data_IF_053091484298
#
_entry.id   IF_053091484298
#
_cell.length_a   1.000
_cell.length_b   1.000
_cell.length_c   1.000
_cell.angle_alpha   90.00
_cell.angle_beta   90.00
_cell.angle_gamma   90.00
#
_symmetry.space_group_name_H-M   'P 1'
#
loop_
_entity.id
_entity.type
_entity.pdbx_description
1 polymer ?
#
# COMPACT_ATOMS: atom_id res chain seq x y z
N UNK A 1 -41.81 16.14 33.56
CA UNK A 1 -42.66 15.64 32.20
C UNK A 1 -41.55 15.78 31.04
N UNK A 2 -40.98 14.90 30.55
CA UNK A 2 -40.61 14.65 29.51
C UNK A 2 -41.99 15.10 28.40
N UNK A 3 -41.70 16.19 27.32
CA UNK A 3 -42.98 16.26 26.23
C UNK A 3 -42.41 15.54 25.06
N UNK A 4 -43.89 14.72 24.52
CA UNK A 4 -43.50 13.65 23.44
C UNK A 4 -42.09 14.11 22.34
N UNK A 5 -41.69 15.05 22.04
CA UNK A 5 -41.28 16.13 21.11
C UNK A 5 -39.31 15.71 21.67
N UNK A 6 -39.40 15.49 22.98
CA UNK A 6 -38.14 14.90 23.75
C UNK A 6 -38.03 13.37 23.50
N UNK A 7 -39.25 13.03 23.87
CA UNK A 7 -38.84 11.33 23.53
C UNK A 7 -38.29 10.74 22.26
N UNK A 8 -39.22 11.50 21.35
CA UNK A 8 -38.61 11.69 19.80
C UNK A 8 -37.52 11.94 19.68
N UNK A 9 -37.06 12.77 20.02
CA UNK A 9 -35.62 13.20 20.06
C UNK A 9 -34.19 12.28 20.22
N UNK A 10 -35.01 11.69 21.56
CA UNK A 10 -33.93 10.41 22.24
C UNK A 10 -34.23 9.06 21.51
N UNK A 11 -35.14 8.93 20.82
CA UNK A 11 -35.08 7.76 19.90
C UNK A 11 -34.51 7.93 18.66
N UNK A 12 -34.96 9.38 17.88
CA UNK A 12 -33.76 9.13 16.83
C UNK A 12 -32.06 9.22 17.37
N UNK A 13 -32.02 9.83 18.41
CA UNK A 13 -29.98 9.54 18.34
C UNK A 13 -29.74 8.02 18.93
N UNK A 14 -30.66 7.38 19.53
CA UNK A 14 -30.55 6.25 20.01
C UNK A 14 -30.21 5.15 18.50
N UNK A 15 -31.25 5.70 17.69
CA UNK A 15 -31.13 4.91 16.42
C UNK A 15 -29.90 5.41 15.17
N UNK A 16 -29.69 6.81 15.66
CA UNK A 16 -28.56 7.33 14.90
C UNK A 16 -26.96 6.34 15.30
N UNK A 17 -26.62 6.61 16.99
CA UNK A 17 -25.64 5.72 17.31
C UNK A 17 -25.77 4.65 16.25
N UNK A 18 -27.22 3.69 17.14
CA UNK A 18 -27.14 2.55 16.50
C UNK A 18 -26.63 1.88 14.79
N UNK A 19 -26.98 2.96 14.14
CA UNK A 19 -26.74 2.91 12.89
C UNK A 19 -25.15 3.06 12.26
N UNK A 20 -24.38 4.38 13.40
CA UNK A 20 -22.84 4.20 12.91
C UNK A 20 -22.44 2.89 14.16
N UNK A 21 -22.81 2.66 15.16
CA UNK A 21 -22.29 1.33 15.45
C UNK A 21 -22.33 -0.10 14.56
N UNK A 22 -23.22 -0.15 13.65
CA UNK A 22 -23.61 -0.64 12.74
C UNK A 22 -22.43 -0.93 11.26
N UNK A 23 -22.51 0.14 11.34
CA UNK A 23 -21.30 1.06 10.21
C UNK A 23 -20.15 0.66 10.13
N UNK A 24 -19.71 1.17 11.59
CA UNK A 24 -18.35 0.80 12.44
C UNK A 24 -18.10 -1.07 12.18
N UNK A 25 -19.04 -1.64 12.76
CA UNK A 25 -19.35 -3.46 12.43
C UNK A 25 -18.82 -3.98 11.31
N UNK A 26 -19.77 -3.14 10.21
CA UNK A 26 -19.49 -3.59 8.89
C UNK A 26 -18.35 -3.21 8.15
N UNK A 27 -17.81 -2.47 8.82
CA UNK A 27 -16.24 -2.27 8.16
C UNK A 27 -15.19 -2.82 8.77
N UNK A 28 -15.48 -3.58 9.72
CA UNK A 28 -14.34 -4.96 10.78
C UNK A 28 -13.96 -6.13 9.97
N UNK A 29 -12.94 -5.67 9.43
CA UNK A 29 -12.58 -6.89 8.35
C UNK A 29 -11.55 -7.42 9.19
N UNK A 30 -11.28 -7.39 10.37
CA UNK A 30 -9.61 -7.70 11.69
C UNK A 30 -9.93 -9.13 12.36
N UNK A 31 -11.54 -10.05 11.50
CA UNK A 31 -11.79 -11.28 11.66
C UNK A 31 -11.90 -12.11 10.12
N UNK A 32 -11.33 -11.57 9.63
CA UNK A 32 -11.46 -12.38 8.30
C UNK A 32 -10.48 -13.92 8.19
N UNK A 33 -11.18 -15.07 8.32
CA UNK A 33 -10.63 -15.82 8.08
C UNK A 33 -9.95 -15.81 6.16
N UNK A 34 -8.08 -16.41 6.54
CA UNK A 34 -7.52 -16.24 5.44
C UNK A 34 -6.86 -17.85 5.43
N UNK A 35 -6.23 -18.11 3.73
CA UNK A 35 -5.36 -19.16 3.28
C UNK A 35 -4.45 -18.52 3.43
N UNK A 36 -3.31 -19.53 3.68
CA UNK A 36 -2.16 -19.28 3.50
C UNK A 36 -1.51 -20.27 2.82
N UNK A 37 -0.90 -19.52 1.19
CA UNK A 37 -0.15 -20.59 0.71
C UNK A 37 1.02 -21.04 0.97
N UNK A 38 1.04 -22.93 0.67
CA UNK A 38 2.06 -23.85 1.44
C UNK A 38 3.67 -22.67 0.89
N UNK A 39 4.72 -22.77 1.38
CA UNK A 39 5.47 -22.74 1.43
C UNK A 39 6.34 -23.62 0.13
N UNK A 40 5.81 -24.82 -0.29
CA UNK A 40 7.27 -25.51 -1.27
C UNK A 40 6.29 -24.89 -2.48
N UNK A 41 5.32 -23.64 -2.57
CA UNK A 41 4.70 -23.72 -3.89
C UNK A 41 6.06 -22.31 -4.44
N UNK A 42 6.65 -22.10 -3.08
CA UNK A 42 7.50 -21.05 -3.37
C UNK A 42 8.98 -21.31 -3.37
N UNK A 43 9.58 -22.97 -3.34
CA UNK A 43 10.76 -23.30 -3.24
C UNK A 43 11.95 -23.59 -4.72
N UNK A 44 11.17 -23.00 -5.72
CA UNK A 44 11.78 -23.14 -7.27
C UNK A 44 11.61 -21.54 -7.77
N UNK A 45 11.46 -20.84 -7.30
CA UNK A 45 11.42 -19.19 -7.85
C UNK A 45 12.68 -18.71 -8.57
N UNK A 46 12.75 -18.80 -9.60
CA UNK A 46 14.33 -18.21 -10.35
C UNK A 46 14.11 -17.22 -9.90
N UNK A 47 15.90 -16.89 -9.72
CA UNK A 47 16.30 -15.31 -9.22
C UNK A 47 15.72 -14.83 -8.52
N UNK A 48 15.20 -15.26 -7.26
CA UNK A 48 14.53 -14.70 -5.95
C UNK A 48 14.90 -15.73 -5.07
N UNK A 49 16.44 -15.15 -4.41
CA UNK A 49 17.06 -15.84 -3.28
C UNK A 49 16.69 -15.58 -2.19
N UNK A 50 15.86 -14.35 -1.75
CA UNK A 50 15.59 -13.60 -0.82
C UNK A 50 14.75 -14.43 0.22
N UNK A 51 15.54 -14.07 1.68
CA UNK A 51 15.20 -14.73 2.93
C UNK A 51 13.77 -14.30 3.34
N UNK A 52 12.52 -14.96 2.98
CA UNK A 52 11.28 -14.52 3.38
C UNK A 52 11.58 -13.99 5.27
N UNK A 53 10.62 -12.95 5.21
CA UNK A 53 10.07 -12.30 6.24
C UNK A 53 8.60 -11.95 6.71
N UNK A 54 8.68 -12.15 7.81
CA UNK A 54 6.71 -12.06 8.03
C UNK A 54 6.61 -11.52 9.26
N UNK A 55 5.71 -10.20 9.65
CA UNK A 55 4.53 -9.75 10.01
C UNK A 55 3.56 -9.96 10.25
N UNK A 56 2.75 -9.52 11.48
CA UNK A 56 2.06 -10.22 11.67
C UNK A 56 0.59 -8.43 11.72
N UNK A 57 -0.36 -8.20 11.31
CA UNK A 57 -0.64 -7.03 11.49
C UNK A 57 -2.10 -6.91 11.17
N UNK A 58 -3.54 -6.81 12.03
CA UNK A 58 -4.31 -7.37 11.83
C UNK A 58 -4.98 -8.94 11.47
N UNK A 59 -3.92 -9.26 11.86
CA UNK A 59 -4.78 -10.87 12.36
C UNK A 59 -4.27 -11.65 10.46
N UNK A 60 -3.89 -10.83 9.38
CA UNK A 60 -3.10 -11.13 8.20
C UNK A 60 -1.55 -11.68 8.10
N UNK A 61 -1.12 -12.55 7.65
CA UNK A 61 0.81 -12.81 7.86
C UNK A 61 0.64 -12.06 6.81
N UNK A 62 1.90 -10.57 6.58
CA UNK A 62 2.35 -10.01 5.84
C UNK A 62 3.57 -10.42 5.61
N UNK A 63 4.13 -11.51 4.26
CA UNK A 63 5.23 -11.53 3.66
C UNK A 63 5.92 -10.25 3.44
N UNK A 64 7.53 -10.06 3.29
CA UNK A 64 8.50 -8.98 2.91
C UNK A 64 9.60 -9.47 2.41
N UNK A 65 10.28 -9.20 1.66
CA UNK A 65 11.73 -8.94 1.41
C UNK A 65 11.97 -7.33 2.28
N UNK A 66 13.37 -8.13 2.62
CA UNK A 66 14.42 -7.00 3.87
C UNK A 66 15.43 -7.33 3.16
N UNK A 67 16.38 -6.63 2.09
CA UNK A 67 17.84 -6.83 1.83
C UNK A 67 18.54 -5.65 2.13
N UNK A 68 19.76 -5.91 2.58
CA UNK A 68 21.17 -4.86 2.55
C UNK A 68 21.32 -4.41 3.87
N UNK A 69 21.68 -2.85 4.20
CA UNK A 69 22.14 -2.47 5.41
C UNK A 69 21.31 -2.30 6.21
N UNK A 70 21.21 -2.83 7.41
CA UNK A 70 19.75 -1.87 8.25
C UNK A 70 20.18 -0.58 8.53
N UNK A 71 21.35 0.49 8.86
CA UNK A 71 21.65 1.50 8.70
C UNK A 71 21.20 2.50 7.68
N UNK A 72 21.10 1.27 6.24
CA UNK A 72 21.19 2.34 4.71
C UNK A 72 19.70 3.40 4.49
N UNK A 73 19.92 3.80 3.76
CA UNK A 73 18.42 4.76 3.28
C UNK A 73 18.05 3.82 2.94
N UNK A 74 16.46 3.70 3.05
CA UNK A 74 15.56 2.63 2.60
C UNK A 74 14.25 3.38 1.48
N UNK A 75 14.63 2.11 0.61
CA UNK A 75 14.03 1.73 -0.06
C UNK A 75 12.91 0.95 -0.34
N UNK A 76 10.86 1.81 -0.32
CA UNK A 76 9.68 0.88 -0.49
C UNK A 76 9.57 0.54 -1.48
N UNK A 77 9.47 -0.64 -2.15
CA UNK A 77 9.10 -1.40 -2.71
C UNK A 77 7.52 -1.56 -3.23
N UNK A 78 6.37 -1.03 -3.88
CA UNK A 78 5.30 -0.95 -3.39
C UNK A 78 4.69 -1.80 -4.82
N UNK A 79 4.29 -3.30 -4.90
CA UNK A 79 3.73 -4.12 -6.46
C UNK A 79 2.17 -3.24 -6.37
N UNK A 80 1.84 -3.83 -7.53
CA UNK A 80 0.02 -4.32 -8.12
C UNK A 80 -0.12 -5.03 -8.53
N UNK A 81 -1.60 -5.29 -8.80
CA UNK A 81 -1.89 -6.72 -9.54
C UNK A 81 -1.58 -7.05 -10.93
N UNK A 82 -1.56 -8.36 -11.05
CA UNK A 82 -1.43 -9.03 -10.21
C UNK A 82 0.24 -9.90 -9.62
N UNK A 83 0.98 -8.52 -9.46
CA UNK A 83 1.98 -9.41 -9.10
C UNK A 83 2.04 -9.27 -7.48
N UNK A 84 3.81 -9.35 -6.82
CA UNK A 84 3.95 -9.62 -5.44
C UNK A 84 5.30 -8.69 -6.01
N UNK A 85 6.34 -8.97 -4.77
CA UNK A 85 7.53 -8.69 -4.65
C UNK A 85 8.80 -9.46 -5.68
N UNK A 86 8.14 -10.90 -6.25
CA UNK A 86 9.14 -11.30 -7.30
C UNK A 86 9.16 -10.81 -8.20
N UNK A 87 8.47 -9.23 -8.60
CA UNK A 87 8.38 -8.74 -9.50
C UNK A 87 9.46 -7.46 -9.00
N UNK A 88 10.18 -7.41 -8.23
CA UNK A 88 11.59 -6.54 -7.83
C UNK A 88 12.36 -7.30 -8.19
N UNK A 89 12.48 -8.63 -8.23
CA UNK A 89 13.67 -9.46 -7.78
C UNK A 89 15.14 -9.33 -8.95
N UNK A 90 14.88 -8.41 -9.92
CA UNK A 90 16.43 -7.99 -10.15
C UNK A 90 16.97 -6.72 -9.98
N UNK A 91 15.53 -5.93 -9.55
CA UNK A 91 16.00 -4.49 -8.69
C UNK A 91 16.69 -4.61 -7.81
N UNK A 92 15.94 -5.73 -6.34
CA UNK A 92 16.80 -5.53 -5.41
C UNK A 92 18.13 -5.81 -5.06
N UNK A 93 18.54 -6.49 -5.99
CA UNK A 93 20.20 -6.58 -5.96
C UNK A 93 21.23 -5.59 -6.21
N UNK A 94 20.45 -5.27 -7.48
CA UNK A 94 21.65 -3.68 -7.60
C UNK A 94 21.44 -2.53 -6.96
N UNK A 95 19.98 -2.34 -6.24
CA UNK A 95 19.78 -1.52 -5.16
C UNK A 95 20.71 -1.87 -3.82
N UNK A 96 20.64 -3.21 -3.22
CA UNK A 96 21.66 -3.27 -2.08
C UNK A 96 22.98 -2.97 -2.27
N UNK A 97 23.61 -3.59 -3.57
CA UNK A 97 25.21 -3.31 -4.20
C UNK A 97 25.66 -2.10 -4.05
N UNK A 98 24.58 -0.73 -3.76
CA UNK A 98 24.56 0.39 -3.88
C UNK A 98 24.42 1.17 -2.67
N UNK A 99 24.05 -0.03 -1.61
CA UNK A 99 24.27 0.38 -0.10
C UNK A 99 22.85 1.17 0.47
N UNK A 100 21.81 0.39 -0.48
CA UNK A 100 20.20 0.50 0.15
C UNK A 100 19.85 -0.14 1.25
N UNK A 101 18.80 -0.01 1.82
CA UNK A 101 18.14 -0.94 2.74
C UNK A 101 17.21 -1.17 1.66
N UNK A 102 16.59 -2.13 1.06
CA UNK A 102 15.60 -2.45 -0.05
C UNK A 102 14.18 -3.47 0.98
N UNK A 103 13.08 -3.12 1.00
CA UNK A 103 11.59 -3.50 1.56
C UNK A 103 10.83 -3.25 0.50
N UNK A 104 10.01 -4.82 0.49
CA UNK A 104 9.26 -4.93 -0.37
C UNK A 104 8.39 -5.96 -0.27
N UNK A 105 7.51 -5.60 0.56
CA UNK A 105 5.63 -6.18 1.06
C UNK A 105 5.31 -6.50 -0.11
N UNK A 106 4.56 -8.27 0.12
CA UNK A 106 3.86 -8.50 -0.82
C UNK A 106 1.91 -8.08 -0.11
N UNK A 107 1.51 -7.28 -0.85
CA UNK A 107 0.27 -7.28 -0.06
C UNK A 107 -0.72 -8.18 0.13
N UNK A 108 -1.70 -8.26 0.74
CA UNK A 108 -2.52 -9.19 1.45
C UNK A 108 -3.48 -9.54 0.06
N UNK A 109 -3.32 -11.19 -0.39
CA UNK A 109 -4.07 -11.45 -1.49
C UNK A 109 -3.07 -11.94 -2.02
N UNK A 110 -1.45 -11.68 -2.62
CA UNK A 110 -0.44 -11.94 -3.18
C UNK A 110 0.59 -12.62 -2.57
N UNK A 111 1.57 -12.77 -3.58
CA UNK A 111 2.67 -13.70 -3.12
C UNK A 111 2.61 -14.49 -1.64
N UNK A 112 3.71 -14.29 -0.83
CA UNK A 112 3.52 -15.50 0.27
C UNK A 112 2.45 -15.04 1.39
N UNK A 113 1.85 -13.93 1.18
CA UNK A 113 0.62 -13.45 2.17
C UNK A 113 0.00 -13.76 2.48
N UNK A 114 -0.94 -13.76 3.55
CA UNK A 114 -2.22 -14.36 3.33
C UNK A 114 -3.10 -13.85 2.69
N UNK A 115 -4.26 -14.89 2.19
CA UNK A 115 -5.39 -14.27 1.26
C UNK A 115 -6.38 -14.70 2.03
N UNK A 116 -7.47 -13.24 2.46
CA UNK A 116 -8.49 -13.07 2.89
C UNK A 116 -9.51 -14.49 1.69
N UNK A 117 -10.25 -14.94 2.50
CA UNK A 117 -11.22 -16.37 1.84
C UNK A 117 -12.45 -15.63 1.41
N UNK A 118 -12.76 -13.85 1.59
CA UNK A 118 -14.02 -13.59 1.09
C UNK A 118 -13.74 -12.40 0.36
N UNK A 119 -14.52 -12.22 -0.78
CA UNK A 119 -14.20 -11.17 -1.55
C UNK A 119 -14.29 -9.89 -1.17
N UNK A 120 -15.26 -9.68 -0.29
CA UNK A 120 -15.78 -8.93 0.22
C UNK A 120 -14.63 -7.97 1.41
N UNK A 121 -14.06 -8.78 2.02
CA UNK A 121 -12.66 -8.53 2.19
C UNK A 121 -11.32 -8.17 1.94
N UNK A 122 -10.95 -8.11 0.13
CA UNK A 122 -10.13 -7.51 -0.72
C UNK A 122 -11.14 -6.17 -0.97
N UNK A 123 -10.32 -4.88 -0.34
CA UNK A 123 -10.70 -3.66 -0.36
C UNK A 123 -9.84 -2.48 -0.55
N UNK A 124 -9.81 -1.50 -1.56
CA UNK A 124 -9.08 -0.91 -1.40
C UNK A 124 -8.68 0.21 0.12
N UNK A 125 -9.33 0.52 0.61
CA UNK A 125 -9.35 0.53 2.28
C UNK A 125 -8.03 -0.28 3.17
N UNK A 126 -8.81 -1.17 3.45
CA UNK A 126 -7.97 -2.70 3.81
C UNK A 126 -6.45 -2.75 3.37
N UNK A 127 -6.09 -2.18 2.12
CA UNK A 127 -4.56 -2.20 1.76
C UNK A 127 -4.39 -1.13 2.19
N UNK A 128 -4.29 -0.29 2.45
CA UNK A 128 -4.27 1.38 2.28
C UNK A 128 -3.41 1.35 3.96
N UNK A 129 -5.20 0.59 4.82
CA UNK A 129 -4.44 0.83 6.40
C UNK A 129 -3.64 -0.23 6.74
N UNK A 130 -3.17 -1.29 6.05
CA UNK A 130 -2.01 -2.63 6.27
C UNK A 130 -0.98 -2.26 6.02
N UNK A 131 -0.68 -1.67 4.86
CA UNK A 131 0.39 -0.73 4.53
C UNK A 131 1.02 0.35 5.09
N UNK A 132 0.16 1.03 5.82
CA UNK A 132 0.54 2.17 6.41
C UNK A 132 0.51 1.85 7.74
N UNK A 133 0.53 0.55 8.51
CA UNK A 133 0.38 0.01 9.80
C UNK A 133 2.13 -0.40 9.37
N UNK A 134 1.76 -1.53 8.40
CA UNK A 134 4.01 -1.98 7.67
C UNK A 134 5.05 -1.33 8.22
N UNK A 135 4.21 0.35 7.66
CA UNK A 135 5.67 0.98 7.39
C UNK A 135 5.62 1.23 8.80
N UNK A 136 4.87 1.43 9.97
CA UNK A 136 4.93 1.98 10.82
C UNK A 136 5.38 1.24 12.42
N UNK A 137 5.17 -0.17 12.02
CA UNK A 137 5.61 -1.59 12.92
C UNK A 137 6.75 -1.48 12.76
N UNK A 138 7.39 -1.34 11.32
CA UNK A 138 9.28 -1.54 11.07
C UNK A 138 9.71 -0.09 10.80
N UNK A 139 9.14 0.75 11.48
CA UNK A 139 9.33 2.05 11.97
C UNK A 139 10.14 2.74 10.85
N UNK A 140 9.77 2.70 9.12
CA UNK A 140 10.57 3.34 8.59
C UNK A 140 10.19 4.50 8.68
N UNK A 141 11.72 5.55 8.21
CA UNK A 141 11.33 6.79 8.39
C UNK A 141 12.35 7.19 7.00
N UNK A 142 12.31 8.33 6.75
CA UNK A 142 12.94 9.04 5.63
C UNK A 142 13.02 8.03 4.47
N UNK A 143 11.86 7.32 3.61
CA UNK A 143 11.84 6.23 2.59
C UNK A 143 12.09 6.77 1.63
N UNK A 144 12.18 6.34 0.42
CA UNK A 144 12.10 6.37 -0.52
C UNK A 144 11.01 5.62 -1.42
N UNK A 145 10.25 6.21 -1.86
CA UNK A 145 9.14 4.58 -1.99
C UNK A 145 8.68 5.07 -3.44
N UNK A 146 9.34 3.29 -4.01
CA UNK A 146 8.87 3.02 -5.19
C UNK A 146 7.81 2.24 -5.53
N UNK A 147 6.87 2.99 -6.48
CA UNK A 147 5.41 2.09 -6.47
C UNK A 147 4.90 1.88 -7.56
N UNK A 148 4.41 0.66 -8.26
CA UNK A 148 3.52 0.45 -9.48
C UNK A 148 2.14 0.23 -9.16
N UNK A 149 1.38 0.50 -10.26
CA UNK A 149 0.30 -0.05 -10.28
C UNK A 149 -0.60 0.37 -9.65
N UNK A 150 -1.53 -0.90 -8.93
CA UNK A 150 -2.37 -0.75 -7.90
C UNK A 150 -1.51 0.02 -6.18
N UNK A 151 -0.05 -0.46 -6.11
CA UNK A 151 0.37 0.18 -5.10
C UNK A 151 1.09 1.55 -5.52
N UNK A 152 0.66 1.83 -6.53
CA UNK A 152 0.98 3.63 -6.37
C UNK A 152 -0.17 4.02 -5.73
N UNK A 153 -1.73 3.57 -6.31
CA UNK A 153 -2.81 4.38 -5.94
C UNK A 153 -3.01 3.82 -4.05
N UNK A 154 -2.09 3.11 -3.97
CA UNK A 154 -2.67 2.55 -2.35
C UNK A 154 -1.18 3.75 -1.41
N UNK A 155 0.05 3.51 -2.08
CA UNK A 155 1.00 4.51 -1.34
C UNK A 155 0.53 5.55 -1.31
N UNK A 156 -0.04 6.20 -2.87
CA UNK A 156 -0.34 7.78 -2.45
C UNK A 156 -1.20 8.11 -1.57
N UNK A 157 -1.77 7.33 -1.17
CA UNK A 157 -3.08 7.05 0.40
C UNK A 157 -1.81 7.01 1.45
N UNK A 158 -1.09 6.23 1.68
CA UNK A 158 -0.08 6.40 2.45
C UNK A 158 0.69 7.46 2.53
N UNK A 159 1.39 7.99 1.45
CA UNK A 159 1.80 9.65 1.68
C UNK A 159 1.18 10.28 1.85
N UNK A 160 -0.38 10.60 1.64
CA UNK A 160 -1.35 11.62 1.97
C UNK A 160 -1.53 11.64 3.82
N UNK A 161 -1.75 10.06 4.40
CA UNK A 161 -1.80 9.93 5.36
C UNK A 161 -0.78 10.34 6.15
N UNK A 162 0.71 10.11 6.04
CA UNK A 162 1.79 10.32 6.69
C UNK A 162 3.01 11.07 5.78
N UNK A 163 2.90 12.31 5.39
CA UNK A 163 3.80 12.98 4.55
C UNK A 163 5.04 12.49 5.02
N UNK A 164 5.36 12.94 6.20
CA UNK A 164 6.76 13.34 6.85
C UNK A 164 7.34 11.98 6.72
N UNK A 165 7.01 11.10 6.77
CA UNK A 165 7.51 9.26 6.70
C UNK A 165 8.28 9.34 5.19
N UNK A 166 7.84 9.68 4.32
CA UNK A 166 8.61 9.88 2.82
C UNK A 166 9.35 10.94 2.55
N UNK A 167 10.28 10.67 2.07
CA UNK A 167 11.49 11.50 1.59
C UNK A 167 11.29 12.16 0.03
N UNK A 168 11.29 10.67 -0.49
CA UNK A 168 10.98 10.89 -2.19
C UNK A 168 9.84 9.88 -3.06
N UNK A 169 9.33 10.04 -4.03
CA UNK A 169 8.86 9.33 -4.63
C UNK A 169 8.81 8.83 -6.33
N UNK A 170 8.49 7.50 -6.53
CA UNK A 170 9.09 7.11 -7.71
C UNK A 170 7.61 6.37 -7.86
N UNK A 171 6.75 6.96 -9.70
CA UNK A 171 5.51 6.45 -9.78
C UNK A 171 5.92 5.67 -11.28
N UNK A 172 5.84 4.30 -11.43
CA UNK A 172 5.78 3.62 -12.48
C UNK A 172 4.29 3.20 -12.49
N UNK A 173 3.72 3.34 -13.89
CA UNK A 173 2.35 2.56 -14.52
C UNK A 173 1.08 2.33 -13.86
N UNK A 174 1.15 3.66 -12.95
CA UNK A 174 0.07 3.65 -11.77
C UNK A 174 -1.04 5.14 -12.73
N UNK A 175 -2.29 5.28 -11.74
CA UNK A 175 -2.88 5.96 -12.28
C UNK A 175 -3.23 7.22 -11.29
N UNK A 176 -3.36 8.18 -10.72
CA UNK A 176 -4.17 8.97 -9.90
C UNK A 176 -5.28 9.23 -10.49
N UNK A 177 -6.33 8.58 -9.29
CA UNK A 177 -7.85 8.92 -9.61
C UNK A 177 -7.93 11.03 -9.72
N UNK A 178 -7.82 11.60 -10.71
CA UNK A 178 -8.33 12.90 -10.28
C UNK A 178 -9.74 13.35 -9.59
N UNK A 179 -9.65 14.11 -9.03
CA UNK A 179 -10.59 14.36 -7.83
C UNK A 179 -11.05 15.57 -9.13
N UNK A 180 -12.64 14.67 -9.72
CA UNK A 180 -13.43 15.94 -10.89
C UNK A 180 -14.01 15.34 -11.77
N UNK A 181 -14.81 14.51 -12.07
CA UNK A 181 -16.17 13.68 -13.04
C UNK A 181 -15.48 13.13 -13.87
N UNK A 182 -16.41 12.05 -14.52
CA UNK A 182 -16.55 10.91 -15.16
C UNK A 182 -14.87 11.05 -16.24
N UNK A 183 -14.34 12.10 -16.39
CA UNK A 183 -13.73 12.54 -17.23
C UNK A 183 -12.29 11.95 -16.83
N UNK A 184 -11.90 11.81 -15.82
CA UNK A 184 -10.83 11.18 -14.88
C UNK A 184 -10.79 9.68 -15.12
N UNK A 185 -11.39 9.60 -15.31
CA UNK A 185 -12.29 7.73 -15.39
C UNK A 185 -11.64 7.13 -16.17
N UNK A 186 -12.01 7.69 -17.61
CA UNK A 186 -11.67 7.30 -19.00
C UNK A 186 -9.94 7.47 -19.15
N UNK A 187 -9.37 7.18 -19.31
CA UNK A 187 -8.02 6.89 -19.93
C UNK A 187 -6.91 8.25 -19.89
N UNK A 188 -6.17 7.76 -19.35
CA UNK A 188 -4.38 8.12 -19.25
C UNK A 188 -3.84 6.99 -19.18
N UNK A 189 -3.41 6.53 -19.97
CA UNK A 189 -1.99 5.22 -19.78
C UNK A 189 -0.84 6.32 -19.45
N UNK A 190 -0.75 7.42 -18.72
CA UNK A 190 -0.22 8.32 -18.87
C UNK A 190 1.60 7.74 -17.69
N UNK A 191 2.44 6.93 -18.64
CA UNK A 191 3.47 6.55 -18.42
C UNK A 191 4.08 8.56 -17.77
N UNK A 192 3.98 8.23 -16.35
CA UNK A 192 5.08 9.83 -16.51
C UNK A 192 5.76 8.79 -14.70
N UNK A 193 7.23 8.59 -15.42
CA UNK A 193 8.17 8.81 -14.52
C UNK A 193 8.35 9.97 -13.90
N UNK A 194 7.73 10.30 -12.41
CA UNK A 194 8.39 11.86 -11.83
C UNK A 194 9.38 11.08 -10.60
N UNK A 195 10.67 11.74 -10.65
CA UNK A 195 11.83 11.62 -9.38
C UNK A 195 11.34 13.00 -9.25
N UNK A 196 10.99 13.19 -7.96
CA UNK A 196 11.41 14.07 -6.76
C UNK A 196 12.50 14.37 -6.49
N UNK A 197 13.12 15.06 -6.56
CA UNK A 197 14.54 15.63 -6.01
C UNK A 197 14.57 16.88 -5.05
N UNK A 198 14.54 16.78 -3.83
CA UNK A 198 14.57 18.11 -3.27
C UNK A 198 13.70 19.23 -3.31
N UNK A 199 12.16 18.62 -3.28
CA UNK A 199 10.90 19.85 -3.26
C UNK A 199 11.08 20.57 -4.64
N UNK A 200 11.51 19.86 -5.44
CA UNK A 200 11.11 20.78 -7.32
C UNK A 200 10.95 19.44 -7.94
N UNK A 201 9.68 19.81 -8.45
CA UNK A 201 9.67 18.82 -10.05
C UNK A 201 10.80 19.17 -11.32
N UNK A 202 11.90 18.18 -11.54
CA UNK A 202 12.21 18.55 -12.79
C UNK A 202 11.56 17.53 -13.36
N UNK A 203 11.15 19.08 -14.70
CA UNK A 203 10.56 19.25 -15.36
C UNK A 203 10.41 18.29 -16.62
N UNK A 204 9.76 17.62 -17.62
CA UNK A 204 10.12 17.24 -18.77
C UNK A 204 9.88 18.43 -19.90
N UNK A 205 11.43 18.64 -20.54
CA UNK A 205 11.75 20.10 -21.73
C UNK A 205 10.35 19.53 -22.53
N UNK A 206 9.61 20.75 -22.95
CA UNK A 206 9.08 21.59 -24.06
C UNK A 206 8.76 19.94 -25.78
N UNK A 207 10.13 19.13 -25.44
CA UNK A 207 9.87 18.17 -25.94
C UNK A 207 9.58 16.66 -25.96
N UNK A 208 9.16 16.18 -24.51
CA UNK A 208 8.96 15.89 -23.68
C UNK A 208 9.93 14.67 -23.32
N UNK A 209 11.55 15.04 -23.51
CA UNK A 209 12.66 14.43 -22.69
C UNK A 209 12.95 14.61 -21.25
N UNK A 210 13.12 13.78 -20.65
CA UNK A 210 13.28 14.04 -19.37
C UNK A 210 14.79 14.44 -19.43
N UNK A 211 15.00 15.51 -18.54
CA UNK A 211 16.36 16.37 -17.87
C UNK A 211 16.81 15.56 -16.38
N UNK A 212 17.82 14.83 -16.72
CA UNK A 212 18.50 14.01 -15.59
C UNK A 212 19.75 14.70 -14.94
#
# INVERSE_FOLDING_TARGET
MLNWIGLILVGVIVLLIGLVVLLQASTDWKTAESIRTPDERFANLVDYPFTPNFIEIEGYRIHYVDEGPRDGETILLLHGQPSWSYLYRHMIPPLVDAGYRVIAPDLVGFGKSDKPLKPSDHNYQMHIDLMTRFARELDLQGVTFFMQDWGGMIGLRMIAEDPDRYARIMLSNTGLPAAGGLRGWIGYPLIQFQVWREGKPETVDDNGEFRF
#
